data_IF_303366310031
#
_entry.id   IF_303366310031
#
_cell.length_a   1.000
_cell.length_b   1.000
_cell.length_c   1.000
_cell.angle_alpha   90.00
_cell.angle_beta   90.00
_cell.angle_gamma   90.00
#
_symmetry.space_group_name_H-M   'P 1'
#
loop_
_entity.id
_entity.type
_entity.pdbx_description
1 polymer ?
#
# COMPACT_ATOMS: atom_id res chain seq x y z
N UNK A 1 15.18 -1.64 -11.10
CA UNK A 1 14.28 -0.35 -10.34
C UNK A 1 15.87 0.48 -9.92
N UNK A 2 15.44 1.75 -10.18
CA UNK A 2 16.48 3.06 -9.90
C UNK A 2 16.97 3.17 -8.39
N UNK A 3 18.13 2.33 -7.81
CA UNK A 3 18.37 2.69 -6.46
C UNK A 3 18.45 3.84 -6.30
N UNK A 4 18.39 4.95 -6.99
CA UNK A 4 18.61 6.45 -6.53
C UNK A 4 16.69 6.57 -5.81
N UNK A 5 15.93 5.71 -6.57
CA UNK A 5 14.58 6.72 -6.33
C UNK A 5 14.22 5.87 -4.83
N UNK A 6 14.30 4.83 -4.38
CA UNK A 6 14.26 3.76 -3.26
C UNK A 6 15.34 4.82 -1.96
N UNK A 7 16.18 5.12 -2.47
CA UNK A 7 17.30 5.53 -1.62
C UNK A 7 16.48 6.93 -1.31
N UNK A 8 15.53 8.08 -2.26
CA UNK A 8 15.62 9.31 -2.17
C UNK A 8 13.92 8.96 -1.28
N UNK A 9 13.08 7.85 -1.22
CA UNK A 9 12.12 7.33 -0.88
C UNK A 9 12.33 7.10 0.96
N UNK A 10 13.50 6.23 1.12
CA UNK A 10 13.54 6.36 2.42
C UNK A 10 14.50 7.39 3.37
N UNK A 11 15.08 8.23 2.38
CA UNK A 11 15.60 9.43 3.04
C UNK A 11 14.08 10.38 3.42
N UNK A 12 13.32 10.54 2.81
CA UNK A 12 12.27 11.27 2.88
C UNK A 12 11.26 10.88 3.56
N UNK A 13 11.13 9.69 3.61
CA UNK A 13 10.50 8.65 4.68
C UNK A 13 11.13 8.20 5.67
N UNK A 14 11.44 8.73 6.55
CA UNK A 14 12.50 8.47 7.86
C UNK A 14 11.81 6.77 8.33
N UNK A 15 10.64 6.51 8.38
CA UNK A 15 10.09 5.64 9.25
C UNK A 15 10.19 4.21 8.46
N UNK A 16 10.57 3.94 7.00
CA UNK A 16 10.81 2.55 6.48
C UNK A 16 11.28 1.94 6.92
N UNK A 17 11.18 0.62 7.75
CA UNK A 17 12.69 -0.08 7.60
C UNK A 17 12.97 -1.07 6.56
N UNK A 18 14.94 -0.89 7.26
CA UNK A 18 16.01 -0.83 6.25
C UNK A 18 16.92 -1.26 6.91
N UNK A 19 17.72 -2.05 6.17
CA UNK A 19 19.15 -2.64 6.23
C UNK A 19 20.05 -2.18 5.45
N UNK A 20 21.32 -2.13 5.27
CA UNK A 20 22.20 -1.89 4.41
C UNK A 20 22.25 -2.22 2.88
N UNK A 21 20.95 -2.87 2.71
CA UNK A 21 20.78 -2.55 0.66
C UNK A 21 19.39 -2.34 0.71
N UNK A 22 18.61 -1.76 1.47
CA UNK A 22 17.64 -1.35 0.68
C UNK A 22 16.18 -1.44 2.27
N UNK A 23 15.25 -1.18 1.87
CA UNK A 23 14.16 -1.85 2.16
C UNK A 23 13.96 -3.10 2.57
N UNK A 24 13.01 -3.30 3.85
CA UNK A 24 13.30 -4.85 4.10
C UNK A 24 11.53 -5.28 4.24
N UNK A 25 11.09 -5.97 3.81
CA UNK A 25 10.11 -6.24 3.22
C UNK A 25 9.55 -7.80 3.70
N UNK A 26 8.56 -8.42 4.59
CA UNK A 26 8.12 -9.85 5.14
C UNK A 26 7.25 -10.36 4.66
N UNK A 27 6.87 -9.62 3.18
CA UNK A 27 5.83 -10.44 2.25
C UNK A 27 6.27 -9.49 0.99
N UNK A 28 5.64 -10.80 -0.63
CA UNK A 28 5.87 -9.90 -1.55
C UNK A 28 4.74 -8.29 -2.06
N UNK A 29 3.72 -8.47 -1.38
CA UNK A 29 2.93 -7.34 -1.50
C UNK A 29 3.25 -6.08 -0.98
N UNK A 30 4.14 -6.26 0.56
CA UNK A 30 4.74 -5.02 0.78
C UNK A 30 5.95 -4.04 -0.17
N UNK A 31 6.55 -4.70 -0.72
CA UNK A 31 7.28 -4.23 -2.08
C UNK A 31 6.94 -3.85 -3.04
N UNK A 32 5.53 -4.52 -3.28
CA UNK A 32 4.37 -3.81 -4.47
C UNK A 32 3.77 -2.65 -4.00
N UNK A 33 3.28 -2.81 -2.66
CA UNK A 33 2.74 -1.14 -2.24
C UNK A 33 3.79 -0.44 -2.12
N UNK A 34 4.99 -0.73 -1.66
CA UNK A 34 6.47 0.50 -1.73
C UNK A 34 6.14 0.86 -2.67
N UNK A 35 6.46 0.02 -4.40
CA UNK A 35 7.23 0.30 -5.67
C UNK A 35 5.74 1.21 -6.29
N UNK A 36 4.37 1.05 -6.05
CA UNK A 36 3.37 1.78 -6.18
C UNK A 36 3.49 3.13 -5.79
N UNK A 37 3.60 3.72 -4.62
CA UNK A 37 3.56 4.55 -3.42
C UNK A 37 5.25 5.30 -4.46
N UNK A 38 6.30 4.99 -4.57
CA UNK A 38 7.28 5.31 -5.83
C UNK A 38 6.51 6.05 -6.93
N UNK A 39 6.14 5.45 -7.46
CA UNK A 39 5.72 5.42 -9.06
C UNK A 39 4.59 6.36 -8.79
N UNK A 40 3.82 6.74 -7.89
CA UNK A 40 2.82 7.63 -7.48
C UNK A 40 3.45 8.81 -7.51
N UNK A 41 4.29 9.12 -6.39
CA UNK A 41 5.57 10.26 -6.01
C UNK A 41 5.61 10.50 -7.53
N UNK A 42 6.59 10.18 -8.04
CA UNK A 42 7.33 10.29 -9.18
C UNK A 42 6.85 10.58 -10.64
N UNK A 43 5.28 10.18 -10.42
CA UNK A 43 4.31 10.82 -11.30
C UNK A 43 3.33 12.15 -10.55
N UNK A 44 3.91 13.04 -9.51
CA UNK A 44 3.93 13.61 -8.48
C UNK A 44 2.03 13.95 -8.45
N UNK A 45 1.46 13.18 -7.98
CA UNK A 45 0.26 12.48 -7.78
C UNK A 45 -0.20 12.96 -6.11
N UNK A 46 1.18 12.87 -5.20
CA UNK A 46 1.04 13.54 -4.13
C UNK A 46 2.82 13.94 -4.36
N UNK A 47 3.10 14.79 -2.75
CA UNK A 47 4.58 14.82 -2.29
C UNK A 47 4.87 13.94 -1.51
N UNK A 48 5.98 14.07 -0.64
CA UNK A 48 6.49 12.79 0.38
C UNK A 48 6.07 13.70 1.24
N UNK A 49 5.78 15.22 1.67
CA UNK A 49 5.26 15.46 2.69
C UNK A 49 4.06 15.72 2.75
N UNK A 50 2.64 15.30 1.56
CA UNK A 50 1.73 14.47 1.73
C UNK A 50 1.83 13.54 2.62
N UNK A 51 2.04 12.59 1.85
CA UNK A 51 2.48 11.28 2.19
C UNK A 51 2.83 10.79 3.95
N UNK A 52 4.13 11.66 4.33
CA UNK A 52 4.24 11.71 5.65
C UNK A 52 3.32 12.23 6.82
N UNK A 53 2.50 13.18 6.42
CA UNK A 53 1.21 13.47 6.88
C UNK A 53 0.00 12.46 7.20
N UNK A 54 -0.60 12.60 6.03
CA UNK A 54 -1.38 11.02 5.89
C UNK A 54 -0.57 9.49 6.51
N UNK A 55 0.08 9.37 6.27
CA UNK A 55 1.17 7.85 7.19
C UNK A 55 0.78 8.21 8.59
N UNK A 56 1.49 9.65 9.38
CA UNK A 56 0.87 9.75 10.58
C UNK A 56 -0.02 9.80 11.43
N UNK A 57 -1.47 10.07 10.39
CA UNK A 57 -2.77 10.65 10.90
C UNK A 57 -2.97 8.88 10.74
N UNK A 58 -2.98 7.85 9.71
CA UNK A 58 -3.38 6.19 10.13
C UNK A 58 -2.51 5.71 11.02
N UNK A 59 -1.31 5.99 11.18
CA UNK A 59 -0.66 5.17 12.78
C UNK A 59 -1.13 5.70 13.67
N UNK A 60 -1.85 7.06 13.81
CA UNK A 60 -2.43 7.54 15.17
C UNK A 60 -3.72 6.53 15.41
N UNK A 61 -4.85 6.82 13.97
CA UNK A 61 -5.71 5.89 14.17
C UNK A 61 -5.51 4.87 14.36
N UNK A 62 -4.91 4.14 13.77
CA UNK A 62 -4.58 2.78 14.42
C UNK A 62 -4.31 2.75 15.68
N UNK A 63 -3.46 3.30 16.22
CA UNK A 63 -2.63 3.10 17.72
C UNK A 63 -4.00 3.43 18.37
N UNK A 64 -4.55 4.45 18.39
CA UNK A 64 -6.08 4.93 19.26
C UNK A 64 -7.36 3.46 19.15
N UNK A 65 -7.17 2.71 18.08
CA UNK A 65 -7.85 1.64 17.82
C UNK A 65 -7.74 0.49 18.77
N UNK A 66 -6.21 0.40 19.03
CA UNK A 66 -5.66 -0.59 19.97
C UNK A 66 -4.14 -1.34 19.18
N UNK A 67 -4.13 -0.57 18.37
CA UNK A 67 -3.39 -1.22 17.57
C UNK A 67 -1.84 -1.54 18.89
N UNK A 68 -1.21 -2.27 18.44
CA UNK A 68 0.16 -2.76 19.66
C UNK A 68 1.35 -2.10 18.96
N UNK A 69 1.36 -1.62 18.15
CA UNK A 69 2.33 -0.78 17.57
C UNK A 69 4.30 -1.69 17.74
N UNK A 70 3.91 -3.10 17.20
CA UNK A 70 5.02 -3.80 17.43
C UNK A 70 5.67 -4.16 15.83
N UNK A 71 5.36 -2.74 14.98
CA UNK A 71 5.89 -2.71 14.25
C UNK A 71 5.17 -3.87 12.55
N UNK A 72 4.80 -4.63 13.37
CA UNK A 72 4.06 -5.92 11.90
C UNK A 72 2.82 -5.39 11.10
N UNK A 73 2.01 -4.35 11.60
CA UNK A 73 1.34 -3.56 10.88
C UNK A 73 1.60 -2.44 9.99
N UNK A 74 3.06 -2.41 10.38
CA UNK A 74 3.62 -1.06 9.50
C UNK A 74 3.24 -0.85 8.15
N UNK A 75 3.32 -1.63 6.84
CA UNK A 75 2.96 -2.04 5.94
C UNK A 75 1.33 -1.40 5.87
N UNK A 76 0.39 -2.07 6.78
CA UNK A 76 -0.43 -2.31 6.45
C UNK A 76 -1.45 -0.58 6.41
N UNK A 77 -0.06 0.30 7.37
CA UNK A 77 -0.56 1.63 7.55
C UNK A 77 -0.16 2.19 6.57
N UNK A 78 1.37 1.55 5.79
CA UNK A 78 1.54 2.05 3.95
C UNK A 78 0.32 1.92 3.57
N UNK A 79 -0.23 0.47 3.11
CA UNK A 79 -1.68 0.82 2.15
C UNK A 79 -2.71 1.63 2.21
N UNK A 80 -2.86 1.43 3.46
CA UNK A 80 -4.13 2.50 4.08
C UNK A 80 -3.79 3.59 3.69
N UNK A 81 -2.98 3.94 3.54
CA UNK A 81 -2.12 5.78 3.25
C UNK A 81 -2.15 6.20 1.63
N UNK A 82 -1.28 4.93 1.00
CA UNK A 82 -1.63 4.73 -0.57
C UNK A 82 -3.40 5.00 -0.75
N UNK A 83 -3.73 3.92 -0.28
CA UNK A 83 -5.09 3.81 -0.90
C UNK A 83 -6.25 5.13 -0.80
N UNK A 84 -6.23 5.92 1.09
CA UNK A 84 -6.28 7.09 1.06
C UNK A 84 -5.76 8.41 0.51
N UNK A 85 -4.69 8.22 -0.46
CA UNK A 85 -4.30 9.61 -0.95
C UNK A 85 -4.75 9.33 -2.64
N UNK A 86 -4.66 7.97 -3.04
CA UNK A 86 -5.02 7.90 -4.55
C UNK A 86 -6.43 8.12 -4.81
N UNK A 87 -7.69 7.72 -3.40
CA UNK A 87 -8.77 8.37 -3.27
C UNK A 87 -8.90 9.59 -3.30
N UNK A 88 -8.11 10.44 -2.27
CA UNK A 88 -8.18 12.12 -2.11
C UNK A 88 -7.80 12.49 -3.55
N UNK A 89 -7.15 12.10 -4.03
CA UNK A 89 -6.52 12.78 -5.24
C UNK A 89 -7.20 12.29 -6.76
N UNK A 90 -8.28 11.57 -6.41
CA UNK A 90 -9.38 11.33 -7.44
C UNK A 90 -8.29 10.31 -8.50
N UNK A 91 -7.65 9.91 -8.32
CA UNK A 91 -7.15 8.58 -9.25
C UNK A 91 -8.41 7.33 -9.20
N UNK A 92 -8.71 7.25 -8.26
CA UNK A 92 -10.09 5.98 -7.69
C UNK A 92 -10.74 7.22 -7.06
N UNK A 93 -11.58 5.64 -6.36
CA UNK A 93 -12.61 5.75 -5.46
C UNK A 93 -12.55 4.87 -4.14
N UNK A 94 -12.96 5.27 -3.20
CA UNK A 94 -13.18 3.89 -2.12
C UNK A 94 -14.20 2.84 -2.40
N UNK A 95 -15.05 3.11 -2.99
CA UNK A 95 -16.49 2.17 -3.51
C UNK A 95 -15.47 1.44 -4.82
N UNK A 96 -14.48 2.14 -5.61
CA UNK A 96 -13.98 1.15 -7.00
C UNK A 96 -13.18 0.18 -5.91
N UNK A 97 -11.58 1.03 -4.75
CA UNK A 97 -11.25 -0.03 -3.93
C UNK A 97 -11.68 -1.05 -3.68
N UNK A 98 -12.39 -1.04 -2.64
CA UNK A 98 -13.91 -2.03 -2.32
C UNK A 98 -14.18 -3.03 -3.49
N UNK A 99 -14.92 -2.48 -3.92
CA UNK A 99 -15.37 -3.28 -5.45
C UNK A 99 -14.44 -4.37 -5.98
N UNK A 100 -13.05 -4.01 -6.19
CA UNK A 100 -11.72 -4.47 -6.64
C UNK A 100 -11.32 -5.92 -5.91
N UNK A 101 -11.57 -5.33 -4.37
CA UNK A 101 -10.87 -6.20 -3.17
C UNK A 101 -11.95 -7.24 -3.02
N UNK A 102 -13.39 -6.95 -3.16
CA UNK A 102 -13.99 -7.94 -2.92
C UNK A 102 -13.88 -9.10 -4.33
N UNK A 103 -13.86 -8.21 -5.27
CA UNK A 103 -14.37 -9.17 -6.35
C UNK A 103 -12.53 -10.31 -6.29
N UNK A 104 -11.83 -9.58 -5.74
CA UNK A 104 -10.35 -10.80 -5.76
C UNK A 104 -10.36 -11.46 -4.83
N UNK A 105 -11.36 -11.54 -3.80
CA UNK A 105 -11.46 -12.69 -2.77
C UNK A 105 -12.82 -13.25 -3.18
N UNK A 106 -13.77 -13.18 -4.28
CA UNK A 106 -14.53 -14.39 -4.60
C UNK A 106 -13.60 -15.13 -5.88
N UNK A 107 -13.29 -13.89 -6.56
CA UNK A 107 -11.98 -14.88 -7.52
C UNK A 107 -11.06 -15.90 -6.91
N UNK A 108 -10.57 -15.62 -5.73
CA UNK A 108 -9.66 -16.39 -4.61
C UNK A 108 -10.43 -17.27 -4.44
N UNK A 109 -11.57 -17.44 -3.78
CA UNK A 109 -12.78 -18.70 -2.95
C UNK A 109 -13.13 -19.49 -4.37
N UNK A 110 -13.65 -19.16 -5.54
CA UNK A 110 -13.82 -20.07 -6.68
C UNK A 110 -12.76 -20.76 -6.94
N UNK A 111 -11.29 -20.26 -7.03
CA UNK A 111 -10.18 -20.77 -7.84
C UNK A 111 -9.93 -22.08 -7.14
N UNK A 112 -9.77 -23.29 -7.55
CA UNK A 112 -8.84 -24.44 -7.03
C UNK A 112 -7.89 -24.28 -6.77
N UNK A 113 -7.38 -24.68 -5.76
CA UNK A 113 -5.73 -24.83 -5.45
C UNK A 113 -4.97 -25.29 -6.59
N UNK A 114 -4.12 -24.59 -6.66
CA UNK A 114 -2.60 -24.86 -7.52
C UNK A 114 -3.30 -24.11 -9.12
N UNK A 115 -4.38 -23.36 -8.92
CA UNK A 115 -4.53 -22.85 -10.43
C UNK A 115 -4.45 -21.27 -9.87
N UNK A 116 -3.87 -20.41 -10.86
CA UNK A 116 -3.52 -18.92 -11.22
C UNK A 116 -5.59 -18.39 -10.79
N UNK A 117 -5.36 -17.51 -9.84
CA UNK A 117 -6.26 -16.65 -9.92
C UNK A 117 -6.65 -15.69 -10.55
N UNK A 118 -7.20 -15.43 -11.24
CA UNK A 118 -8.01 -14.04 -12.43
C UNK A 118 -9.25 -13.78 -12.30
N UNK A 119 -9.26 -12.56 -12.40
CA UNK A 119 -10.68 -11.86 -12.11
C UNK A 119 -11.54 -12.59 -13.61
N UNK A 120 -12.75 -12.15 -13.42
CA UNK A 120 -13.74 -12.27 -14.78
C UNK A 120 -14.75 -11.30 -14.22
N UNK A 121 -15.18 -10.77 -15.19
CA UNK A 121 -16.53 -9.89 -15.24
C UNK A 121 -17.01 -10.21 -14.03
N UNK A 122 -17.88 -11.48 -14.13
CA UNK A 122 -18.90 -12.37 -12.84
C UNK A 122 -18.48 -11.72 -11.24
N UNK A 123 -16.88 -11.97 -10.83
CA UNK A 123 -16.34 -11.55 -9.88
C UNK A 123 -16.95 -9.89 -9.64
N UNK A 124 -17.42 -9.24 -10.83
CA UNK A 124 -17.80 -7.78 -9.61
C UNK A 124 -19.39 -7.67 -9.56
N UNK A 125 -19.86 -8.50 -10.00
CA UNK A 125 -21.64 -8.42 -9.74
C UNK A 125 -21.68 -8.31 -7.99
#
# INVERSE_FOLDING_TARGET
MDATAAARATSAVSSIPRDQDGPVFRAPWEAQAFAMALSLHDRGVFTWSEWAAALADQIKRAQAAGDPDTGETYYQHWLATLEHLVAAKGVTTPETLHRYRDAWDRAADRTPHGKPIALTPADFE
#
